data_IF_050888691056
#
_entry.id   IF_050888691056
#
_cell.length_a   1.000
_cell.length_b   1.000
_cell.length_c   1.000
_cell.angle_alpha   90.00
_cell.angle_beta   90.00
_cell.angle_gamma   90.00
#
_symmetry.space_group_name_H-M   'P 1'
#
loop_
_entity.id
_entity.type
_entity.pdbx_description
1 polymer ?
#
# COMPACT_ATOMS: atom_id res chain seq x y z
N UNK A 1 32.35 30.03 6.25
CA UNK A 1 31.52 28.86 5.65
C UNK A 1 31.14 27.49 6.76
N UNK A 2 30.06 27.33 7.31
CA UNK A 2 29.30 26.88 8.04
C UNK A 2 29.29 25.12 7.64
N UNK A 3 30.11 24.03 7.98
CA UNK A 3 29.91 22.72 8.13
C UNK A 3 28.57 22.02 9.01
N UNK A 4 28.07 21.48 7.32
CA UNK A 4 26.63 21.12 8.46
C UNK A 4 27.65 19.86 8.64
N UNK A 5 26.89 19.60 10.24
CA UNK A 5 26.78 18.20 10.62
C UNK A 5 26.26 17.39 10.47
N UNK A 6 26.24 16.18 9.76
CA UNK A 6 25.23 15.74 9.36
C UNK A 6 24.85 14.36 10.69
N UNK A 7 24.09 14.50 11.57
CA UNK A 7 24.05 13.78 12.48
C UNK A 7 23.44 11.71 11.86
N UNK A 8 23.89 10.93 12.58
CA UNK A 8 23.57 9.67 12.03
C UNK A 8 22.80 9.23 13.07
N UNK A 9 21.22 9.43 12.80
CA UNK A 9 20.09 8.62 13.55
C UNK A 9 20.27 7.16 12.98
N UNK A 10 20.85 6.67 14.27
CA UNK A 10 20.46 4.95 13.83
C UNK A 10 19.61 4.86 14.59
N UNK A 11 18.26 4.46 13.85
CA UNK A 11 16.87 3.56 14.58
C UNK A 11 17.36 2.30 13.78
N UNK A 12 16.72 1.58 14.75
CA UNK A 12 16.85 -0.09 14.60
C UNK A 12 15.68 -0.76 13.72
N UNK A 13 15.31 -0.58 12.56
CA UNK A 13 14.45 -1.66 12.06
C UNK A 13 14.72 -2.85 11.91
N UNK A 14 13.21 -3.21 11.94
CA UNK A 14 13.30 -4.91 12.12
C UNK A 14 13.69 -5.68 10.83
N UNK A 15 14.18 -5.41 9.63
CA UNK A 15 14.64 -5.37 8.48
C UNK A 15 15.98 -5.61 8.30
N UNK A 16 16.75 -5.04 9.13
CA UNK A 16 18.57 -5.26 9.15
C UNK A 16 19.16 -4.46 8.49
N UNK A 17 20.45 -3.76 9.62
CA UNK A 17 20.91 -2.33 9.46
C UNK A 17 21.25 -1.60 8.11
N UNK A 18 20.52 -1.08 7.33
CA UNK A 18 20.64 -0.26 6.37
C UNK A 18 20.43 1.31 6.69
N UNK A 19 21.81 1.66 6.79
CA UNK A 19 21.65 3.51 6.40
C UNK A 19 20.75 3.48 5.43
N UNK A 20 19.52 3.58 5.22
CA UNK A 20 19.01 3.98 3.80
C UNK A 20 18.41 5.49 4.29
N UNK A 21 19.02 6.57 3.56
CA UNK A 21 18.61 7.60 3.28
C UNK A 21 17.29 7.74 2.90
N UNK A 22 16.58 8.72 3.91
CA UNK A 22 14.99 8.71 4.24
C UNK A 22 14.93 10.01 2.45
N UNK A 23 14.55 9.21 1.37
CA UNK A 23 13.96 9.96 0.61
C UNK A 23 12.58 10.96 0.87
N UNK A 24 12.24 10.20 1.18
CA UNK A 24 10.07 10.54 1.02
C UNK A 24 9.94 10.79 2.88
N UNK A 25 9.46 12.28 3.11
CA UNK A 25 8.91 12.64 4.51
C UNK A 25 7.44 12.89 4.17
N UNK A 26 6.76 12.48 4.89
CA UNK A 26 5.31 12.92 5.13
C UNK A 26 4.49 12.65 6.62
N UNK A 27 3.58 13.07 6.82
CA UNK A 27 2.50 13.11 7.71
C UNK A 27 1.54 12.21 8.28
N UNK A 28 1.06 11.58 9.26
CA UNK A 28 0.12 11.00 9.08
C UNK A 28 -0.35 10.84 10.61
N UNK A 29 -2.16 11.10 10.87
CA UNK A 29 -2.51 11.34 12.41
C UNK A 29 -3.19 10.28 12.31
N UNK A 30 -3.65 8.94 12.01
CA UNK A 30 -4.00 7.68 11.97
C UNK A 30 -3.05 6.75 13.01
N UNK A 31 -3.95 6.35 14.09
CA UNK A 31 -3.50 5.42 14.35
C UNK A 31 -2.10 6.11 15.58
N UNK A 32 -1.74 6.88 15.65
CA UNK A 32 -0.26 7.62 16.52
C UNK A 32 -0.79 8.39 17.56
N UNK A 33 -0.16 8.36 18.32
CA UNK A 33 0.04 9.07 19.15
C UNK A 33 0.94 10.33 19.10
N UNK A 34 0.70 11.44 19.34
CA UNK A 34 1.46 12.74 19.62
C UNK A 34 2.97 12.98 18.73
N UNK A 35 3.52 11.95 19.34
CA UNK A 35 4.64 12.21 19.57
C UNK A 35 5.62 11.60 18.51
N UNK A 36 5.37 10.94 17.17
CA UNK A 36 5.73 10.74 16.15
C UNK A 36 5.36 10.58 14.88
N UNK A 37 4.23 11.89 14.49
CA UNK A 37 3.23 11.63 13.06
C UNK A 37 4.14 11.82 12.10
N UNK A 38 5.37 11.75 11.92
CA UNK A 38 6.35 11.39 10.66
C UNK A 38 6.37 10.20 10.05
N UNK A 39 6.01 9.83 8.87
CA UNK A 39 6.08 8.81 8.19
C UNK A 39 7.49 8.88 7.08
N UNK A 40 7.65 7.53 6.70
CA UNK A 40 9.07 7.77 6.06
C UNK A 40 8.87 6.45 4.68
N UNK A 41 9.58 7.07 3.13
CA UNK A 41 9.72 6.08 2.39
C UNK A 41 8.52 5.00 2.38
N UNK A 42 8.35 3.66 2.32
CA UNK A 42 8.06 2.47 2.62
C UNK A 42 6.34 2.83 3.28
N UNK A 43 6.71 3.07 4.54
CA UNK A 43 5.09 3.24 5.46
C UNK A 43 4.56 4.61 4.61
N UNK A 44 5.11 5.72 4.64
CA UNK A 44 4.65 6.99 3.67
C UNK A 44 3.88 6.09 2.67
N UNK A 45 4.60 6.09 1.67
CA UNK A 45 4.05 5.05 0.05
C UNK A 45 2.60 4.41 0.54
N UNK A 46 2.75 3.66 1.05
CA UNK A 46 1.85 2.83 1.81
C UNK A 46 0.42 3.21 2.72
N UNK A 47 0.63 4.36 3.21
CA UNK A 47 -0.48 5.03 4.11
C UNK A 47 -1.26 5.68 2.69
N UNK A 48 0.00 6.92 1.58
CA UNK A 48 -0.81 7.04 0.36
C UNK A 48 -1.51 6.24 -0.04
N UNK A 49 -1.13 4.83 -0.52
CA UNK A 49 -1.76 4.28 -1.25
C UNK A 49 -3.48 3.81 -0.58
N UNK A 50 -3.05 2.92 0.69
CA UNK A 50 -4.31 2.99 1.39
C UNK A 50 -5.24 4.06 1.49
N UNK A 51 -4.60 5.30 1.76
CA UNK A 51 -5.53 6.34 1.58
C UNK A 51 -6.62 6.62 0.41
N UNK A 52 -6.09 5.85 -1.24
CA UNK A 52 -6.60 6.18 -2.12
C UNK A 52 -8.07 5.23 -2.48
N UNK A 53 -7.81 3.65 -1.52
CA UNK A 53 -8.55 2.88 -1.39
C UNK A 53 -9.77 3.33 -0.29
N UNK A 54 -9.64 4.12 0.55
CA UNK A 54 -10.62 4.37 1.68
C UNK A 54 -11.49 5.51 0.89
N UNK A 55 -10.76 6.07 0.21
CA UNK A 55 -11.39 7.41 -0.86
C UNK A 55 -12.36 7.18 -1.44
N UNK A 56 -13.50 7.69 -1.47
CA UNK A 56 -14.97 7.42 -3.10
C UNK A 56 -14.35 8.38 -3.42
N UNK A 57 -14.33 7.40 -5.14
CA UNK A 57 -14.46 8.65 -6.06
C UNK A 57 -15.20 9.66 -6.45
N UNK A 58 -14.77 10.97 -6.33
CA UNK A 58 -15.79 12.01 -6.66
C UNK A 58 -15.85 12.81 -5.37
N UNK A 59 -15.38 12.14 -4.20
CA UNK A 59 -15.48 12.46 -2.56
C UNK A 59 -14.30 13.77 -2.48
N UNK A 60 -13.55 13.83 -2.95
CA UNK A 60 -12.34 14.51 -3.41
C UNK A 60 -12.41 15.88 -4.06
N UNK A 61 -12.87 17.18 -3.40
CA UNK A 61 -13.12 18.31 -4.05
C UNK A 61 -12.30 18.97 -5.35
N UNK A 62 -11.32 18.68 -4.63
CA UNK A 62 -9.90 19.01 -5.37
C UNK A 62 -9.12 18.37 -6.72
N UNK A 63 -9.78 16.90 -6.42
CA UNK A 63 -9.04 15.80 -7.54
C UNK A 63 -10.47 14.69 -7.45
N UNK A 64 -11.26 14.88 -8.20
CA UNK A 64 -12.34 13.88 -8.07
C UNK A 64 -12.37 13.14 -8.35
N UNK A 65 -11.52 12.67 -9.31
CA UNK A 65 -10.25 11.36 -9.83
C UNK A 65 -9.57 10.30 -8.91
N UNK A 66 -9.82 11.40 -7.63
CA UNK A 66 -9.31 10.37 -6.78
C UNK A 66 -10.15 9.39 -5.99
N UNK A 67 -9.21 8.29 -5.81
CA UNK A 67 -10.01 7.12 -5.41
C UNK A 67 -10.52 6.26 -5.47
N UNK A 68 -11.58 5.32 -5.19
CA UNK A 68 -11.99 3.96 -5.53
C UNK A 68 -13.26 4.08 -6.22
N UNK A 69 -14.08 3.52 -7.16
CA UNK A 69 -15.30 3.31 -7.32
C UNK A 69 -16.09 1.77 -6.83
N UNK A 70 -15.24 1.31 -5.69
CA UNK A 70 -15.66 0.22 -4.87
C UNK A 70 -16.84 0.64 -4.22
N UNK A 71 -16.70 1.25 -3.46
CA UNK A 71 -17.84 2.11 -2.70
C UNK A 71 -19.64 2.06 -3.18
N UNK A 72 -19.01 2.03 -4.45
CA UNK A 72 -20.35 2.43 -4.91
C UNK A 72 -21.00 0.86 -5.83
N UNK A 73 -20.12 -0.01 -5.88
CA UNK A 73 -20.14 -0.93 -6.67
C UNK A 73 -20.64 -1.93 -5.41
N UNK A 74 -20.58 -1.88 -4.21
CA UNK A 74 -21.02 -2.93 -3.32
C UNK A 74 -22.40 -2.93 -3.65
N UNK A 75 -23.04 -2.32 -3.76
CA UNK A 75 -24.45 -2.21 -3.68
C UNK A 75 -25.15 -2.48 -5.09
N UNK A 76 -24.49 -3.03 -5.88
CA UNK A 76 -24.83 -3.49 -7.23
C UNK A 76 -24.88 -4.86 -7.08
N UNK A 77 -25.33 -5.61 -8.18
CA UNK A 77 -25.10 -7.30 -8.72
C UNK A 77 -23.62 -7.14 -9.70
N UNK A 78 -23.24 -8.37 -8.60
CA UNK A 78 -21.80 -8.98 -8.72
C UNK A 78 -21.70 -9.41 -10.48
N UNK A 79 -21.60 -8.71 -11.47
CA UNK A 79 -21.42 -9.13 -12.64
C UNK A 79 -20.09 -8.78 -13.25
N UNK A 80 -19.43 -9.68 -14.53
CA UNK A 80 -18.13 -9.92 -14.91
C UNK A 80 -18.19 -8.28 -15.34
N UNK A 81 -18.76 -7.62 -15.83
CA UNK A 81 -18.42 -5.89 -16.09
C UNK A 81 -17.90 -5.30 -14.73
N UNK A 82 -18.54 -5.70 -13.56
CA UNK A 82 -18.16 -4.86 -12.47
C UNK A 82 -16.78 -5.29 -11.87
N UNK A 83 -16.64 -6.55 -12.14
CA UNK A 83 -15.29 -7.31 -11.75
C UNK A 83 -14.52 -6.10 -12.65
N UNK A 84 -14.55 -6.14 -13.87
CA UNK A 84 -13.32 -5.64 -14.49
C UNK A 84 -13.42 -4.48 -14.20
N UNK A 85 -14.27 -3.94 -14.33
CA UNK A 85 -13.88 -2.06 -13.96
C UNK A 85 -13.67 -2.16 -12.58
N UNK A 86 -14.04 -2.67 -11.83
CA UNK A 86 -13.05 -2.90 -10.25
C UNK A 86 -11.28 -3.23 -10.67
N UNK A 87 -11.51 -3.81 -11.51
CA UNK A 87 -9.87 -4.68 -11.23
C UNK A 87 -9.14 -3.30 -12.57
N UNK A 88 -9.90 -2.89 -13.39
CA UNK A 88 -9.09 -1.48 -14.03
C UNK A 88 -8.96 -0.03 -13.17
N UNK A 89 -9.87 -0.11 -11.98
CA UNK A 89 -9.87 1.29 -11.18
C UNK A 89 -8.85 0.71 -9.90
N UNK A 90 -8.68 -0.99 -9.70
CA UNK A 90 -7.74 -1.03 -8.71
C UNK A 90 -6.17 -0.61 -9.43
N UNK A 91 -5.65 -1.36 -11.10
CA UNK A 91 -4.33 -0.81 -11.74
C UNK A 91 -4.39 0.75 -11.62
N UNK A 92 -5.75 1.52 -12.06
CA UNK A 92 -5.30 2.18 -12.30
C UNK A 92 -4.93 3.76 -11.21
N UNK A 93 -5.40 2.85 -10.00
CA UNK A 93 -4.82 3.55 -8.43
C UNK A 93 -3.64 3.18 -8.32
N UNK A 94 -3.23 1.71 -8.47
CA UNK A 94 -1.40 1.39 -8.43
C UNK A 94 -0.74 2.40 -8.95
N UNK A 95 -1.53 2.86 -10.36
CA UNK A 95 -0.45 3.09 -11.72
C UNK A 95 -0.17 4.89 -11.50
N UNK A 96 -0.69 5.34 -10.97
CA UNK A 96 -0.94 6.77 -10.03
C UNK A 96 0.46 6.74 -9.24
N UNK A 97 0.93 6.11 -8.79
CA UNK A 97 1.84 5.99 -7.27
C UNK A 97 2.95 5.32 -8.07
N UNK A 98 4.07 5.71 -9.04
CA UNK A 98 5.35 5.38 -9.52
C UNK A 98 6.26 4.56 -8.72
N UNK A 99 6.04 5.00 -6.99
CA UNK A 99 6.74 3.85 -6.45
C UNK A 99 6.37 2.38 -5.84
N UNK A 100 5.05 2.45 -6.84
CA UNK A 100 4.63 1.27 -6.62
C UNK A 100 4.63 0.16 -8.12
N UNK A 101 4.42 -1.16 -7.82
CA UNK A 101 4.09 -1.84 -8.90
C UNK A 101 3.24 -3.05 -8.65
N UNK A 102 2.15 -3.34 -9.07
CA UNK A 102 0.94 -4.10 -9.04
C UNK A 102 1.85 -5.66 -9.91
N UNK A 103 2.22 -6.74 -8.83
CA UNK A 103 2.39 -7.90 -10.13
C UNK A 103 1.23 -8.53 -9.72
N UNK A 104 0.08 -8.96 -9.07
CA UNK A 104 -1.15 -10.16 -9.22
C UNK A 104 -2.11 -9.15 -8.58
N UNK A 105 -3.46 -9.45 -9.52
CA UNK A 105 -4.86 -8.87 -8.69
C UNK A 105 -5.81 -9.86 -8.63
N UNK A 106 -6.01 -9.97 -7.86
CA UNK A 106 -7.50 -11.25 -7.61
C UNK A 106 -8.56 -10.20 -6.85
N UNK A 107 -9.71 -10.46 -7.58
CA UNK A 107 -11.24 -10.04 -6.92
C UNK A 107 -11.88 -10.90 -6.93
N UNK A 108 -12.40 -10.82 -5.80
CA UNK A 108 -13.54 -12.05 -5.25
C UNK A 108 -14.58 -11.31 -4.46
N UNK A 109 -15.87 -11.90 -5.10
CA UNK A 109 -17.13 -12.04 -4.44
C UNK A 109 -17.55 -12.45 -2.88
N UNK A 110 -17.88 -11.64 -1.89
CA UNK A 110 -17.97 -11.99 -0.83
C UNK A 110 -19.46 -11.89 -0.67
N UNK A 111 -20.10 -12.45 0.51
CA UNK A 111 -21.60 -12.60 0.79
C UNK A 111 -21.91 -10.74 1.20
N UNK A 112 -21.34 -10.18 1.48
CA UNK A 112 -22.00 -9.02 1.72
C UNK A 112 -20.48 -7.82 1.22
N UNK A 113 -19.71 -8.16 0.46
CA UNK A 113 -18.94 -7.38 -0.71
C UNK A 113 -17.77 -7.80 -1.20
N UNK A 114 -16.44 -7.75 -1.12
CA UNK A 114 -15.43 -7.83 -2.60
C UNK A 114 -14.23 -7.95 -1.47
N UNK A 115 -13.86 -8.79 -1.46
CA UNK A 115 -12.23 -8.96 -1.27
C UNK A 115 -11.27 -9.04 -2.72
N UNK A 116 -10.12 -8.24 -2.21
CA UNK A 116 -8.97 -7.92 -2.99
C UNK A 116 -8.09 -8.07 -2.29
N UNK A 117 -7.47 -9.15 -3.54
CA UNK A 117 -5.81 -9.76 -2.97
C UNK A 117 -4.83 -9.26 -3.85
N UNK A 118 -3.81 -8.39 -3.74
CA UNK A 118 -3.11 -7.41 -4.39
C UNK A 118 -1.78 -7.86 -3.68
N UNK A 119 -0.98 -8.59 -4.41
CA UNK A 119 0.54 -8.11 -4.53
C UNK A 119 1.18 -7.31 -4.90
N UNK A 120 2.13 -6.37 -4.14
CA UNK A 120 2.42 -5.10 -4.75
C UNK A 120 4.15 -5.36 -4.45
N UNK A 121 4.51 -4.66 -5.40
CA UNK A 121 6.14 -4.02 -5.04
C UNK A 121 6.39 -2.90 -4.84
N UNK A 122 7.12 -2.34 -3.71
CA UNK A 122 7.52 -1.03 -3.31
C UNK A 122 8.88 -1.02 -4.33
N UNK A 123 9.24 -0.27 -5.09
CA UNK A 123 10.06 0.18 -6.06
C UNK A 123 11.11 0.77 -5.65
N UNK A 124 11.82 1.60 -4.55
CA UNK A 124 12.76 2.18 -4.60
C UNK A 124 13.46 0.98 -3.52
N UNK A 125 12.61 0.05 -3.04
CA UNK A 125 13.74 -0.98 -1.97
C UNK A 125 13.44 -2.56 -2.30
N UNK A 126 12.63 -2.59 -3.32
CA UNK A 126 12.43 -3.72 -4.00
C UNK A 126 11.31 -4.79 -2.97
N UNK A 127 10.80 -4.23 -2.36
CA UNK A 127 9.90 -4.87 -0.88
C UNK A 127 8.41 -5.74 -1.19
N UNK A 128 8.23 -6.35 -1.59
CA UNK A 128 7.19 -7.13 -1.94
C UNK A 128 6.00 -7.48 -0.82
N UNK A 129 4.46 -7.02 -0.93
CA UNK A 129 3.89 -7.07 -0.06
C UNK A 129 2.70 -7.62 -0.86
N UNK A 130 2.21 -8.46 0.28
CA UNK A 130 0.47 -9.27 0.16
C UNK A 130 -0.31 -8.59 1.06
N UNK A 131 -0.91 -8.07 0.00
CA UNK A 131 -2.15 -6.83 0.83
C UNK A 131 -3.83 -7.10 0.56
N UNK A 132 -4.65 -7.76 1.34
CA UNK A 132 -6.22 -8.20 1.05
C UNK A 132 -6.78 -7.15 1.36
N UNK A 133 -7.72 -6.53 1.33
CA UNK A 133 -8.52 -5.32 1.03
C UNK A 133 -10.01 -6.36 0.79
N UNK A 134 -10.88 -6.15 2.31
CA UNK A 134 -12.40 -5.93 2.72
C UNK A 134 -13.54 -5.35 2.26
N UNK A 135 -14.04 -5.34 1.50
CA UNK A 135 -14.69 -3.98 1.59
C UNK A 135 -16.32 -5.03 1.60
N UNK A 136 -16.56 -4.38 2.96
CA UNK A 136 -17.80 -4.84 3.22
C UNK A 136 -18.87 -3.82 3.45
N UNK A 137 -20.07 -4.38 3.41
CA UNK A 137 -21.47 -3.05 3.30
C UNK A 137 -21.80 -2.61 4.74
N UNK A 138 -21.36 -3.42 5.11
CA UNK A 138 -21.63 -2.97 7.01
C UNK A 138 -20.58 -2.46 8.02
N UNK A 139 -19.76 -3.29 7.72
CA UNK A 139 -18.23 -2.47 8.72
C UNK A 139 -17.15 -1.55 7.60
N UNK A 140 -17.73 -1.60 6.47
CA UNK A 140 -16.51 -0.52 5.28
C UNK A 140 -15.43 -1.15 4.87
N UNK A 141 -14.35 -0.39 5.02
CA UNK A 141 -12.59 -1.76 4.49
C UNK A 141 -12.12 -1.76 5.80
N UNK A 142 -11.58 -3.09 5.48
CA UNK A 142 -10.76 -3.40 6.36
C UNK A 142 -9.41 -4.01 5.00
N UNK A 143 -8.26 -4.31 6.22
CA UNK A 143 -6.56 -4.37 5.50
C UNK A 143 -6.70 -5.12 6.16
N UNK A 144 -5.49 -5.96 5.73
CA UNK A 144 -4.67 -7.16 6.21
C UNK A 144 -3.22 -7.52 5.68
N UNK A 145 -2.35 -7.12 5.47
CA UNK A 145 -0.78 -7.19 5.44
C UNK A 145 -0.08 -7.94 5.56
N UNK A 146 0.70 -8.99 4.75
CA UNK A 146 1.29 -10.12 5.25
C UNK A 146 2.48 -9.67 4.27
N UNK A 147 3.73 -8.98 5.17
CA UNK A 147 5.02 -8.54 4.56
C UNK A 147 5.55 -10.20 3.85
N UNK A 148 5.71 -9.84 2.46
CA UNK A 148 6.93 -11.21 1.88
C UNK A 148 7.75 -11.08 1.86
N UNK A 149 7.77 -11.84 3.09
CA UNK A 149 9.78 -12.05 3.77
C UNK A 149 10.79 -12.43 2.13
N UNK A 150 11.38 -11.36 1.55
CA UNK A 150 12.46 -12.30 0.27
C UNK A 150 13.19 -13.32 0.85
N UNK A 151 12.80 -14.53 0.01
CA UNK A 151 13.82 -15.76 0.57
C UNK A 151 15.05 -15.50 0.29
N UNK A 152 15.73 -15.20 1.14
CA UNK A 152 17.11 -15.29 0.89
C UNK A 152 17.83 -16.91 0.55
N UNK A 153 17.92 -16.43 -0.53
CA UNK A 153 18.09 -18.14 -0.88
C UNK A 153 19.56 -18.16 -0.28
N UNK A 154 19.77 -18.83 0.90
CA UNK A 154 20.81 -19.55 0.69
C UNK A 154 21.84 -20.60 -0.06
N UNK A 155 22.43 -19.85 -0.68
CA UNK A 155 23.83 -20.65 -1.44
C UNK A 155 24.33 -21.59 -0.47
N UNK A 156 23.63 -22.69 -0.30
CA UNK A 156 24.32 -24.25 0.62
C UNK A 156 25.72 -24.10 -0.33
N UNK A 157 26.96 -23.45 0.20
CA UNK A 157 28.39 -23.59 -0.72
C UNK A 157 28.56 -24.69 0.30
N UNK A 158 28.59 -26.23 -0.65
CA UNK A 158 28.85 -27.84 -0.52
C UNK A 158 30.60 -27.46 -0.55
N UNK A 159 31.11 -27.48 0.48
CA UNK A 159 32.76 -27.62 0.59
C UNK A 159 32.99 -28.72 0.39
N UNK A 160 33.60 -29.40 -0.94
CA UNK A 160 34.94 -30.47 -0.28
C UNK A 160 35.77 -29.73 -0.04
#
# INVERSE_FOLDING_TARGET
MAKVKLTKTTTSDPLGTVNKLKTYVGFSTVNRDFDSNTLYDYELARTDLLNAFYIKKGEKLENPNYGTIIHDTLFEPFTSEISTAVEEDVIEIVDKDPRWTLDTLRVQQEEYGLNLALEITYVPYNISESLSLDFNQETGLAVTSNPVQAEQSQTVSSAY
#
